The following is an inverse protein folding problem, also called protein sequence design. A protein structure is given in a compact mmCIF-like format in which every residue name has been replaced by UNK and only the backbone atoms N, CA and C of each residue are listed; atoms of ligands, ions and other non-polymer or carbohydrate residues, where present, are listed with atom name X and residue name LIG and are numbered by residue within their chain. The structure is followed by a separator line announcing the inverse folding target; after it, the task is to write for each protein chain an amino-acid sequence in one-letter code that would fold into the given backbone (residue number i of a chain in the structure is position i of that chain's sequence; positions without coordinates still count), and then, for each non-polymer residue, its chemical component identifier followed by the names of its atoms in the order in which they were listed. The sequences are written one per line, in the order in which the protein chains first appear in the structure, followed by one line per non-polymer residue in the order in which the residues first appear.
data_IF_558256510897
#
_entry.id   IF_558256510897
#
_cell.length_a   1.000
_cell.length_b   1.000
_cell.length_c   1.000
_cell.angle_alpha   90.00
_cell.angle_beta   90.00
_cell.angle_gamma   90.00
#
_symmetry.space_group_name_H-M   'P 1'
#
loop_
_entity.id
_entity.type
_entity.pdbx_description
1 polymer ?
#
# COMPACT_ATOMS: atom_id res chain seq x y z
N UNK A 1 32.90 -4.71 -6.12
CA UNK A 1 31.79 -4.79 -5.07
C UNK A 1 30.78 -3.52 -4.89
N UNK A 2 29.68 -3.87 -5.49
CA UNK A 2 29.18 -3.16 -5.46
C UNK A 2 27.86 -3.84 -4.07
N UNK A 3 28.23 -2.69 -3.18
CA UNK A 3 26.81 -2.59 -2.06
C UNK A 3 25.35 -2.88 -2.14
N UNK A 4 24.81 -3.55 -2.17
CA UNK A 4 22.92 -3.35 -2.65
C UNK A 4 23.00 -2.17 -1.70
N UNK A 5 22.08 -1.19 -2.22
CA UNK A 5 21.54 0.40 -1.43
C UNK A 5 20.74 -0.82 -0.56
N UNK A 6 20.91 0.24 0.83
CA UNK A 6 20.25 -0.21 1.96
C UNK A 6 19.17 -0.03 1.82
N UNK A 7 18.57 -1.31 2.39
CA UNK A 7 16.91 -1.33 2.60
C UNK A 7 16.26 -0.18 3.31
N UNK A 8 16.93 0.62 3.80
CA UNK A 8 16.23 2.12 4.26
C UNK A 8 16.47 3.18 3.56
N UNK A 9 17.49 3.17 2.63
CA UNK A 9 17.41 4.60 1.42
C UNK A 9 16.39 4.29 0.30
N UNK A 10 16.26 3.09 -0.15
CA UNK A 10 14.21 2.11 -0.78
C UNK A 10 13.40 2.85 -0.10
N UNK A 11 13.14 2.66 1.66
CA UNK A 11 12.26 3.40 2.19
C UNK A 11 11.95 4.62 2.16
N UNK A 12 12.82 5.21 2.16
CA UNK A 12 12.71 6.86 2.80
C UNK A 12 12.07 7.24 1.45
N UNK A 13 13.06 6.75 -0.01
CA UNK A 13 12.79 6.73 -1.22
C UNK A 13 11.38 7.07 -1.94
N UNK A 14 10.28 5.56 -1.14
CA UNK A 14 8.92 4.84 -1.26
C UNK A 14 8.45 5.91 -0.64
N UNK A 15 8.46 6.49 0.75
CA UNK A 15 7.95 7.28 1.62
C UNK A 15 7.71 9.10 0.47
N UNK A 16 8.94 9.40 0.57
CA UNK A 16 8.79 10.80 -0.70
C UNK A 16 7.47 10.95 -1.73
N UNK A 17 8.29 9.50 -2.92
CA UNK A 17 7.37 8.93 -3.91
C UNK A 17 6.01 9.05 -3.54
N UNK A 18 5.50 7.90 -2.30
CA UNK A 18 4.32 8.39 -2.26
C UNK A 18 3.37 9.61 -1.76
N UNK A 19 3.90 10.51 -0.85
CA UNK A 19 3.68 11.70 -0.90
C UNK A 19 3.69 12.95 -2.16
N UNK A 20 4.02 12.70 -2.48
CA UNK A 20 4.34 13.12 -4.12
C UNK A 20 3.10 12.88 -4.73
N UNK A 21 2.83 11.34 -4.75
CA UNK A 21 1.80 10.71 -5.81
C UNK A 21 0.47 11.44 -5.46
N UNK A 22 0.21 11.71 -4.11
CA UNK A 22 -0.89 11.60 -2.99
C UNK A 22 -1.19 12.99 -2.63
N UNK A 23 0.29 13.89 -3.36
CA UNK A 23 -0.08 15.61 -3.23
C UNK A 23 -0.76 15.55 -4.95
N UNK A 24 -0.02 15.15 -5.79
CA UNK A 24 -0.69 15.20 -7.13
C UNK A 24 -2.67 14.28 -7.43
N UNK A 25 -2.62 13.30 -6.77
CA UNK A 25 -3.87 13.15 -6.65
C UNK A 25 -5.11 14.41 -6.71
N UNK A 26 -4.33 15.23 -5.17
CA UNK A 26 -5.62 15.85 -5.09
C UNK A 26 -5.85 17.35 -5.68
N UNK A 27 -4.66 17.81 -6.94
CA UNK A 27 -4.50 18.02 -8.16
C UNK A 27 -5.62 17.71 -9.27
N UNK A 28 -5.57 16.15 -9.22
CA UNK A 28 -6.29 15.24 -10.31
C UNK A 28 -7.44 15.81 -10.18
N UNK A 29 -7.97 15.57 -8.53
CA UNK A 29 -9.35 15.82 -7.91
C UNK A 29 -9.86 17.21 -8.09
N UNK A 30 -8.91 18.26 -8.12
CA UNK A 30 -9.37 19.97 -8.44
C UNK A 30 -10.03 19.84 -9.81
N UNK A 31 -9.20 19.07 -11.16
CA UNK A 31 -9.31 18.81 -12.28
C UNK A 31 -10.86 18.25 -12.45
N UNK A 32 -11.05 17.26 -12.13
CA UNK A 32 -12.06 16.36 -12.29
C UNK A 32 -13.39 17.20 -11.36
N UNK A 33 -13.09 18.13 -10.12
CA UNK A 33 -14.22 19.35 -9.66
C UNK A 33 -14.39 20.42 -10.85
N UNK A 34 -13.19 21.16 -12.09
CA UNK A 34 -13.00 22.14 -12.93
C UNK A 34 -13.65 21.27 -13.88
N UNK A 35 -13.63 19.92 -14.36
CA UNK A 35 -14.70 19.08 -15.57
C UNK A 35 -15.88 19.19 -15.08
N UNK A 36 -16.54 18.82 -14.04
CA UNK A 36 -17.42 18.35 -13.68
C UNK A 36 -18.87 20.03 -13.60
N UNK A 37 -17.86 20.85 -13.23
CA UNK A 37 -18.05 22.21 -13.89
C UNK A 37 -18.28 22.84 -15.52
N UNK A 38 -17.76 22.38 -16.16
CA UNK A 38 -17.81 22.63 -17.65
C UNK A 38 -16.50 23.06 -17.88
N UNK A 39 -15.37 23.36 -17.12
CA UNK A 39 -14.51 24.75 -17.23
C UNK A 39 -12.85 24.08 -17.34
N UNK A 40 -12.88 21.96 -17.92
CA UNK A 40 -12.10 21.56 -18.52
C UNK A 40 -12.91 20.65 -19.04
N UNK A 41 -12.20 20.27 -20.17
CA UNK A 41 -12.85 18.97 -21.94
C UNK A 41 -12.26 17.54 -21.09
N UNK A 42 -13.18 16.94 -21.49
CA UNK A 42 -12.92 15.60 -21.21
C UNK A 42 -11.43 15.32 -21.54
N UNK A 43 -11.08 15.47 -23.08
CA UNK A 43 -9.67 15.33 -23.71
C UNK A 43 -8.51 16.03 -22.30
N UNK A 44 -8.39 17.10 -22.02
CA UNK A 44 -7.74 17.50 -20.95
C UNK A 44 -7.76 16.30 -19.41
N UNK A 45 -9.17 16.07 -19.14
CA UNK A 45 -9.09 15.08 -17.95
C UNK A 45 -8.43 13.97 -18.44
N UNK A 46 -8.95 13.47 -19.37
CA UNK A 46 -8.03 12.02 -19.88
C UNK A 46 -6.32 12.36 -19.88
N UNK A 47 -5.68 13.46 -20.19
CA UNK A 47 -4.53 13.35 -20.61
C UNK A 47 -3.68 13.62 -18.90
N UNK A 48 -4.51 14.44 -17.99
CA UNK A 48 -4.17 14.57 -16.65
C UNK A 48 -4.39 13.24 -15.80
N UNK A 49 -5.13 12.51 -15.95
CA UNK A 49 -5.00 11.30 -15.35
C UNK A 49 -4.10 10.42 -16.11
N UNK A 50 -3.63 9.82 -17.32
CA UNK A 50 -3.04 9.35 -17.87
C UNK A 50 -1.39 9.78 -17.64
N UNK A 51 -1.23 11.07 -17.41
CA UNK A 51 -0.25 11.64 -17.11
C UNK A 51 0.47 11.35 -15.19
N UNK A 52 -0.61 11.46 -14.57
CA UNK A 52 -0.49 10.83 -13.38
C UNK A 52 -0.15 9.48 -13.47
N UNK A 53 -1.34 8.62 -14.06
CA UNK A 53 -0.92 7.20 -13.76
C UNK A 53 0.53 6.72 -14.10
N UNK A 54 1.21 7.34 -15.36
CA UNK A 54 2.14 7.13 -15.86
C UNK A 54 3.41 7.46 -14.58
N UNK A 55 3.59 8.46 -13.97
CA UNK A 55 4.52 9.33 -13.05
C UNK A 55 4.21 8.40 -11.68
N UNK A 56 3.08 8.12 -11.50
CA UNK A 56 3.20 7.43 -9.94
C UNK A 56 2.51 6.08 -9.85
N UNK A 57 2.47 5.11 -11.38
CA UNK A 57 2.54 3.95 -11.13
C UNK A 57 3.27 3.27 -10.04
N UNK A 58 4.61 3.28 -10.34
CA UNK A 58 5.77 2.77 -9.78
C UNK A 58 5.61 2.82 -8.43
N UNK A 59 5.31 3.49 -7.58
CA UNK A 59 5.17 4.05 -6.08
C UNK A 59 4.15 3.90 -5.78
N UNK A 60 2.39 3.48 -6.83
CA UNK A 60 1.36 3.51 -6.19
C UNK A 60 1.47 1.74 -6.03
N UNK A 61 1.95 0.97 -7.60
CA UNK A 61 2.46 -0.55 -7.12
C UNK A 61 3.34 -1.18 -5.99
N UNK A 62 4.21 -0.57 -5.52
CA UNK A 62 5.38 -0.66 -4.29
C UNK A 62 4.13 -0.46 -3.30
N UNK A 63 3.61 0.77 -2.81
CA UNK A 63 2.60 1.08 -1.74
C UNK A 63 1.39 -0.10 -1.47
N UNK A 64 1.05 -0.64 -2.97
CA UNK A 64 -0.22 -1.67 -3.02
C UNK A 64 0.78 -3.27 -2.49
N UNK A 65 1.79 -3.39 -2.66
CA UNK A 65 2.48 -4.51 -2.29
C UNK A 65 2.68 -4.77 -0.91
N UNK A 66 3.04 -3.71 -0.16
CA UNK A 66 3.55 -3.00 1.00
C UNK A 66 2.34 -3.51 1.97
N UNK A 67 1.34 -2.84 1.25
CA UNK A 67 -0.08 -3.09 2.10
C UNK A 67 -0.74 -4.27 2.14
N UNK A 68 -0.39 -5.13 1.20
CA UNK A 68 -0.70 -6.67 1.01
C UNK A 68 -0.03 -7.36 1.78
N UNK A 69 1.59 -7.33 2.01
CA UNK A 69 2.86 -8.08 2.92
C UNK A 69 2.21 -7.83 4.52
N UNK A 70 1.64 -6.29 4.91
CA UNK A 70 1.96 -5.78 6.15
C UNK A 70 0.26 -6.71 6.88
N UNK A 71 -0.58 -6.81 5.61
CA UNK A 71 -2.15 -7.49 5.96
C UNK A 71 -1.76 -9.22 6.08
N UNK A 72 -0.98 -9.76 5.10
CA UNK A 72 -0.12 -10.93 5.65
C UNK A 72 0.58 -11.41 6.57
N UNK A 73 1.16 -10.31 7.31
CA UNK A 73 1.77 -10.34 8.30
C UNK A 73 0.56 -10.51 9.73
N UNK A 74 0.07 -9.23 9.53
CA UNK A 74 -1.12 -9.45 10.50
C UNK A 74 -1.82 -10.38 10.80
N UNK A 75 -1.97 -11.26 9.17
CA UNK A 75 -3.39 -12.03 9.63
C UNK A 75 -2.51 -13.78 10.29
N UNK A 76 -0.93 -13.44 9.42
CA UNK A 76 -0.24 -14.91 10.00
C UNK A 76 0.17 -14.64 11.80
N UNK A 77 0.09 -13.26 12.53
CA UNK A 77 0.15 -13.03 13.99
C UNK A 77 -0.55 -13.48 14.83
N UNK A 78 -2.44 -13.27 13.86
CA UNK A 78 -3.62 -13.78 14.47
C UNK A 78 -3.81 -15.16 14.69
N UNK A 79 -3.48 -15.81 13.76
CA UNK A 79 -3.24 -17.42 13.28
C UNK A 79 -2.85 -17.75 14.12
N UNK A 80 -1.34 -17.13 14.61
CA UNK A 80 -0.57 -17.81 15.73
C UNK A 80 -1.23 -17.31 17.06
N UNK A 81 -1.37 -16.42 17.62
CA UNK A 81 -2.71 -16.07 18.48
C UNK A 81 -3.69 -17.23 18.98
N UNK A 82 -4.56 -17.10 17.87
CA UNK A 82 -5.55 -18.34 17.99
C UNK A 82 -4.97 -19.67 18.23
N UNK A 83 -3.98 -20.16 17.45
CA UNK A 83 -3.12 -21.18 17.83
C UNK A 83 -2.82 -21.36 19.47
N UNK A 84 -1.86 -20.58 20.06
CA UNK A 84 -1.28 -20.42 20.83
C UNK A 84 -2.86 -20.61 22.04
N UNK A 85 -4.32 -20.09 21.96
CA UNK A 85 -4.92 -19.99 22.52
C UNK A 85 -5.88 -21.12 23.02
N UNK A 86 -5.79 -22.26 21.33
CA UNK A 86 -6.35 -23.28 21.52
C UNK A 86 -5.59 -24.45 22.35
N UNK A 87 -3.94 -23.72 22.23
CA UNK A 87 -3.11 -25.29 22.70
C UNK A 87 -3.34 -24.66 24.56
N UNK A 88 -4.08 -23.93 25.04
CA UNK A 88 -3.92 -22.95 26.16
C UNK A 88 -5.38 -23.89 26.74
N UNK A 89 -6.12 -24.35 25.67
CA UNK A 89 -7.36 -24.63 26.30
C UNK A 89 -7.70 -25.86 26.05
N UNK A 90 -6.90 -26.57 25.29
CA UNK A 90 -7.02 -28.06 24.91
C UNK A 90 -6.50 -28.87 26.43
N UNK A 91 -7.23 -29.64 26.97
CA UNK A 91 -6.57 -30.16 28.50
C UNK A 91 -5.54 -31.52 27.86
N UNK A 92 -4.62 -30.96 28.66
CA UNK A 92 -3.32 -31.99 28.92
C UNK A 92 -3.91 -33.59 28.96
N UNK A 93 -3.98 -34.43 27.87
CA UNK A 93 -4.23 -35.79 27.89
C UNK A 93 -3.96 -36.31 29.59
N UNK A 94 -5.04 -36.59 29.86
CA UNK A 94 -4.67 -37.79 31.28
C UNK A 94 -3.37 -38.76 31.11
N UNK A 95 -2.28 -38.69 31.56
CA UNK A 95 -1.34 -39.77 31.51
C UNK A 95 -2.20 -41.36 31.93
N UNK A 96 -1.67 -41.91 30.87
CA UNK A 96 -2.35 -43.25 30.31
C UNK A 96 -1.66 -43.80 31.57
N UNK A 97 -1.90 -44.02 32.68
CA UNK A 97 -1.37 -44.97 34.14
C UNK A 97 -1.41 -46.36 33.77
#
# INVERSE_FOLDING_TARGET
MITPPDDDERAERGDESLEAATHDLERLREHLQAAARGDTSGQELTDAVGSYWQEHEPALRLAAASLTEEARLRALAELYRWRERLATQLPKKPDES
#
